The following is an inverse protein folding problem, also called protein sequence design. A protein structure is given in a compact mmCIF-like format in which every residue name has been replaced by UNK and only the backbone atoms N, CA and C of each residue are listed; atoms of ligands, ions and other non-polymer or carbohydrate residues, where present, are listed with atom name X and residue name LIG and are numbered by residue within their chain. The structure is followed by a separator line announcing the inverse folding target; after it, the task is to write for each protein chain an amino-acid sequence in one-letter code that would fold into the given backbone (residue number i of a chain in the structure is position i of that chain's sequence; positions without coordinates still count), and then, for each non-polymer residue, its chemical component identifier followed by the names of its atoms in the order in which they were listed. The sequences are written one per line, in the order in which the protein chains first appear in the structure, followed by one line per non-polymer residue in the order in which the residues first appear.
data_IF_411140079606
#
_entry.id   IF_411140079606
#
_cell.length_a   1.000
_cell.length_b   1.000
_cell.length_c   1.000
_cell.angle_alpha   90.00
_cell.angle_beta   90.00
_cell.angle_gamma   90.00
#
_symmetry.space_group_name_H-M   'P 1'
#
loop_
_entity.id
_entity.type
_entity.pdbx_description
1 polymer ?
#
# COMPACT_ATOMS: atom_id res chain seq x y z
N UNK A 1 -10.06 -0.52 -31.62
CA UNK A 1 -11.06 1.38 -30.97
C UNK A 1 -10.26 0.97 -29.95
N UNK A 2 -9.33 1.62 -29.51
CA UNK A 2 -8.39 2.23 -28.12
C UNK A 2 -9.04 2.93 -27.34
N UNK A 3 -9.66 2.35 -26.60
CA UNK A 3 -10.68 3.46 -25.61
C UNK A 3 -9.90 3.46 -24.51
N UNK A 4 -9.34 4.90 -24.77
CA UNK A 4 -8.41 6.01 -24.09
C UNK A 4 -9.62 6.21 -22.72
N UNK A 5 -9.11 5.86 -21.62
CA UNK A 5 -9.53 6.28 -20.11
C UNK A 5 -9.13 7.74 -19.87
N UNK A 6 -9.87 8.76 -20.27
CA UNK A 6 -9.74 10.37 -19.59
C UNK A 6 -10.30 10.22 -18.31
N UNK A 7 -9.41 10.39 -17.25
CA UNK A 7 -9.39 10.18 -16.10
C UNK A 7 -10.20 12.19 -15.64
N UNK A 8 -9.91 12.78 -16.43
CA UNK A 8 -10.86 14.24 -16.28
C UNK A 8 -12.21 13.97 -16.27
N UNK A 9 -12.45 12.71 -17.58
CA UNK A 9 -14.07 12.32 -17.69
C UNK A 9 -14.75 11.52 -17.18
N UNK A 10 -13.84 10.74 -15.95
CA UNK A 10 -13.97 9.62 -15.21
C UNK A 10 -14.34 10.56 -13.80
N UNK A 11 -13.37 11.75 -13.42
CA UNK A 11 -14.03 12.69 -12.01
C UNK A 11 -15.06 12.78 -12.94
N UNK A 12 -15.79 13.86 -13.95
CA UNK A 12 -16.70 14.34 -13.84
C UNK A 12 -18.27 13.66 -14.45
N UNK A 13 -17.58 12.32 -14.58
CA UNK A 13 -18.81 11.70 -15.33
C UNK A 13 -19.66 10.32 -14.43
N UNK A 14 -18.64 10.41 -13.32
CA UNK A 14 -18.84 9.56 -12.28
C UNK A 14 -19.62 10.87 -11.01
N UNK A 15 -18.96 11.60 -11.01
CA UNK A 15 -19.12 12.39 -10.06
C UNK A 15 -20.74 13.05 -10.27
N UNK A 16 -21.40 12.88 -11.77
CA UNK A 16 -22.72 13.83 -11.94
C UNK A 16 -23.58 12.46 -11.78
N UNK A 17 -23.06 10.95 -12.22
CA UNK A 17 -23.68 9.95 -12.43
C UNK A 17 -24.27 9.24 -11.04
N UNK A 18 -23.23 9.43 -9.91
CA UNK A 18 -23.69 8.39 -8.95
C UNK A 18 -23.67 9.30 -7.64
N UNK A 19 -24.94 9.24 -6.82
CA UNK A 19 -25.27 10.51 -6.10
C UNK A 19 -24.55 10.90 -4.51
N UNK A 20 -23.72 9.49 -4.19
CA UNK A 20 -23.46 9.40 -2.98
C UNK A 20 -21.58 8.85 -2.57
N UNK A 21 -21.07 8.43 -3.77
CA UNK A 21 -19.39 8.01 -3.40
C UNK A 21 -18.52 8.00 -4.88
N UNK A 22 -17.39 8.58 -4.37
CA UNK A 22 -16.31 8.97 -5.21
C UNK A 22 -14.99 8.15 -5.21
N UNK A 23 -14.60 7.95 -5.88
CA UNK A 23 -13.13 7.18 -5.45
C UNK A 23 -12.19 8.28 -6.06
N UNK A 24 -11.38 8.02 -5.09
CA UNK A 24 -9.83 9.36 -4.59
C UNK A 24 -8.84 8.33 -4.64
N UNK A 25 -7.72 8.87 -4.86
CA UNK A 25 -6.35 8.18 -4.94
C UNK A 25 -5.26 9.29 -4.28
N UNK A 26 -4.45 9.06 -3.63
CA UNK A 26 -3.56 10.03 -3.09
C UNK A 26 -2.18 9.36 -3.68
N UNK A 27 -1.38 10.37 -3.72
CA UNK A 27 0.26 10.09 -4.62
C UNK A 27 1.17 11.11 -3.28
N UNK A 28 1.69 10.31 -2.78
CA UNK A 28 3.06 10.87 -1.60
C UNK A 28 4.56 10.58 -2.66
N UNK A 29 4.47 11.67 -3.11
CA UNK A 29 6.03 11.54 -3.81
C UNK A 29 6.33 13.29 -3.58
N UNK A 30 7.74 14.31 -3.56
CA UNK A 30 8.22 15.24 -3.45
C UNK A 30 8.10 15.69 -4.66
N UNK A 31 7.97 15.16 -5.54
CA UNK A 31 7.67 15.66 -7.18
C UNK A 31 6.61 15.36 -7.94
N UNK A 32 5.30 15.60 -7.24
CA UNK A 32 3.82 15.34 -7.62
C UNK A 32 3.40 16.41 -7.89
N UNK A 33 2.27 17.21 -9.09
CA UNK A 33 2.39 18.29 -8.98
C UNK A 33 0.20 18.32 -7.53
N UNK A 34 0.54 17.03 -7.10
CA UNK A 34 0.02 17.86 -5.80
C UNK A 34 0.52 17.92 -4.82
N UNK A 35 1.61 18.07 -4.30
CA UNK A 35 1.49 18.14 -2.90
C UNK A 35 0.78 19.24 -2.16
N UNK A 36 0.18 18.30 -1.05
CA UNK A 36 -0.39 18.76 -0.09
C UNK A 36 0.16 19.94 0.29
N UNK A 37 0.03 20.65 0.55
CA UNK A 37 1.04 21.37 1.65
C UNK A 37 1.18 22.00 2.81
N UNK A 38 0.15 21.47 3.21
CA UNK A 38 0.14 20.99 4.51
C UNK A 38 0.92 19.89 5.41
N UNK A 39 0.98 18.85 4.17
CA UNK A 39 2.00 17.84 4.17
C UNK A 39 3.63 17.94 4.34
N UNK A 40 4.10 17.99 5.49
CA UNK A 40 5.52 17.65 5.42
C UNK A 40 5.86 16.47 5.80
N UNK A 41 6.35 16.04 5.14
CA UNK A 41 7.42 14.20 4.82
C UNK A 41 7.82 14.70 6.44
N UNK A 42 8.99 15.75 6.74
CA UNK A 42 10.11 15.48 7.69
C UNK A 42 9.57 15.48 9.19
N UNK A 43 8.29 15.95 9.25
CA UNK A 43 7.10 15.72 10.15
C UNK A 43 7.13 14.71 10.95
N UNK A 44 6.15 13.65 9.55
CA UNK A 44 5.74 12.37 9.94
C UNK A 44 6.73 11.47 9.97
N UNK A 45 7.74 11.81 8.86
CA UNK A 45 9.13 10.46 8.48
C UNK A 45 10.51 11.56 9.66
N UNK A 46 10.14 10.55 10.78
CA UNK A 46 11.54 11.23 11.55
C UNK A 46 12.65 10.50 11.53
N UNK A 47 12.66 9.06 10.83
CA UNK A 47 14.10 9.05 10.65
C UNK A 47 15.21 9.46 9.59
N UNK A 48 14.94 9.32 8.11
CA UNK A 48 14.96 9.44 6.94
C UNK A 48 14.69 10.93 6.31
N UNK A 49 13.13 11.20 7.03
CA UNK A 49 12.60 12.52 6.40
C UNK A 49 12.08 12.25 5.24
N UNK A 50 11.40 11.02 4.73
CA UNK A 50 10.62 11.17 3.39
C UNK A 50 9.58 9.75 3.27
N UNK A 51 8.21 10.35 3.04
CA UNK A 51 7.56 9.54 2.86
C UNK A 51 7.20 8.78 1.96
N UNK A 52 7.06 7.92 2.10
CA UNK A 52 6.69 7.09 0.17
C UNK A 52 6.12 5.39 0.04
N UNK A 53 5.76 5.04 -0.84
CA UNK A 53 4.66 4.16 -0.75
C UNK A 53 3.39 4.24 -0.26
N UNK A 54 2.82 4.90 0.28
CA UNK A 54 1.91 5.26 1.16
C UNK A 54 0.46 4.64 0.57
N UNK A 55 0.03 3.90 1.58
CA UNK A 55 -1.17 3.36 1.69
C UNK A 55 -2.01 3.92 2.47
N UNK A 56 -3.38 4.32 2.08
CA UNK A 56 -4.10 4.41 2.60
C UNK A 56 -6.00 4.45 3.05
N UNK A 57 -6.29 4.21 3.84
CA UNK A 57 -7.78 4.01 4.26
C UNK A 57 -8.55 4.59 5.41
N UNK A 58 -9.62 3.78 4.71
CA UNK A 58 -10.92 4.15 6.36
C UNK A 58 -10.63 3.40 7.24
N UNK A 59 -10.77 4.01 8.37
CA UNK A 59 -10.62 3.45 9.49
C UNK A 59 -11.86 2.12 9.47
N UNK A 60 -11.90 1.18 10.39
CA UNK A 60 -13.01 0.10 10.58
C UNK A 60 -14.04 0.63 11.05
N UNK A 61 -14.51 1.61 11.96
CA UNK A 61 -15.28 2.17 12.68
C UNK A 61 -16.04 3.02 11.51
N UNK A 62 -15.36 3.45 10.41
CA UNK A 62 -15.78 5.08 9.63
C UNK A 62 -15.40 6.38 9.99
N UNK A 63 -14.56 6.57 11.48
CA UNK A 63 -14.30 8.07 11.98
C UNK A 63 -13.30 8.23 11.65
N UNK A 64 -12.59 7.87 10.57
CA UNK A 64 -11.22 8.40 10.31
C UNK A 64 -10.53 7.60 8.88
N UNK A 65 -9.37 8.48 9.11
CA UNK A 65 -8.21 7.79 8.01
C UNK A 65 -6.93 7.15 8.55
N UNK A 66 -6.38 6.04 8.28
CA UNK A 66 -4.87 5.40 8.47
C UNK A 66 -4.21 5.81 6.96
N UNK A 67 -3.18 5.34 7.20
CA UNK A 67 -2.30 5.48 6.49
C UNK A 67 -0.82 5.23 6.78
N UNK A 68 -0.20 4.28 6.04
CA UNK A 68 1.11 3.45 6.32
C UNK A 68 1.96 4.01 5.54
N UNK A 69 3.01 4.89 5.49
CA UNK A 69 4.39 4.76 4.31
C UNK A 69 5.46 4.29 4.78
N UNK A 70 6.17 4.38 3.59
CA UNK A 70 8.20 3.90 3.78
C UNK A 70 8.37 5.58 4.22
N UNK A 71 9.29 5.23 5.79
CA UNK A 71 10.21 6.66 5.84
C UNK A 71 11.38 6.56 5.01
N UNK A 72 11.79 6.93 3.76
CA UNK A 72 12.78 6.38 3.19
C UNK A 72 13.25 8.26 2.27
N UNK A 73 14.15 8.58 2.38
CA UNK A 73 14.86 10.00 1.20
C UNK A 73 15.81 9.36 0.62
N UNK A 74 15.97 8.84 -0.69
CA UNK A 74 16.69 8.15 -1.24
C UNK A 74 17.49 9.43 -1.99
N UNK A 75 16.81 10.38 -2.27
CA UNK A 75 17.49 11.78 -2.97
C UNK A 75 18.22 12.12 -1.70
N UNK A 76 18.31 12.52 -0.42
CA UNK A 76 18.67 13.07 0.85
C UNK A 76 20.09 12.10 0.86
N UNK A 77 19.92 10.51 1.35
CA UNK A 77 20.52 9.33 1.57
C UNK A 77 21.50 9.38 0.41
N UNK A 78 21.18 8.73 -0.92
CA UNK A 78 21.58 8.50 -2.10
C UNK A 78 21.60 6.59 -1.63
N UNK A 79 20.83 5.99 -0.68
CA UNK A 79 20.49 5.04 -1.02
C UNK A 79 19.36 4.41 -0.90
N UNK A 80 19.09 2.72 -1.06
CA UNK A 80 17.56 2.16 -1.44
C UNK A 80 17.77 1.73 -0.17
N UNK A 81 18.09 1.67 0.75
CA UNK A 81 18.11 1.30 2.70
C UNK A 81 17.25 1.89 3.93
N UNK A 82 16.18 1.76 4.52
CA UNK A 82 15.50 2.07 5.32
C UNK A 82 15.29 1.32 6.46
N UNK A 83 15.13 1.75 7.47
CA UNK A 83 14.60 0.82 8.57
C UNK A 83 13.18 1.09 9.65
N UNK A 84 12.68 2.46 8.77
CA UNK A 84 11.46 2.81 9.34
C UNK A 84 10.10 2.80 8.53
N UNK A 85 9.07 2.70 9.19
CA UNK A 85 7.16 2.87 8.62
C UNK A 85 6.50 4.18 9.60
N UNK A 86 6.33 4.57 8.61
CA UNK A 86 5.21 5.97 9.84
C UNK A 86 4.04 5.26 9.36
N UNK A 87 3.29 5.50 10.51
CA UNK A 87 1.87 5.30 11.08
C UNK A 87 0.62 6.48 11.17
N UNK A 88 -0.01 6.82 10.38
CA UNK A 88 -0.01 8.27 9.98
C UNK A 88 -1.85 8.09 10.39
N UNK A 89 -2.75 8.80 11.31
CA UNK A 89 -3.94 9.13 11.15
C UNK A 89 -4.78 10.09 11.29
N UNK A 90 -5.95 10.82 9.86
CA UNK A 90 -6.66 11.72 9.85
C UNK A 90 -7.84 11.75 10.52
N UNK A 91 -8.58 13.14 10.99
CA UNK A 91 -9.99 12.78 10.95
C UNK A 91 -10.74 13.49 9.10
N UNK A 92 -9.90 13.84 8.42
CA UNK A 92 -10.79 14.86 7.67
C UNK A 92 -9.30 14.45 5.89
N UNK A 93 -8.91 13.57 6.27
CA UNK A 93 -7.76 13.49 5.08
C UNK A 93 -6.74 15.09 4.48
N UNK A 94 -6.37 15.93 5.39
CA UNK A 94 -5.82 17.38 5.53
C UNK A 94 -5.07 16.75 6.45
N UNK A 95 -5.22 16.81 7.87
CA UNK A 95 -4.63 16.93 9.14
C UNK A 95 -4.11 15.73 9.83
N UNK A 96 -2.75 15.27 9.73
CA UNK A 96 -2.61 14.07 10.11
C UNK A 96 -1.22 14.39 11.46
N UNK A 97 -1.84 13.31 12.16
CA UNK A 97 -0.67 12.90 13.17
C UNK A 97 0.15 11.45 13.28
N UNK A 98 1.10 11.49 13.70
CA UNK A 98 2.18 10.42 13.02
C UNK A 98 2.68 9.73 14.23
N UNK A 99 2.93 8.69 13.70
CA UNK A 99 4.34 7.79 14.68
C UNK A 99 5.00 7.14 13.89
N UNK A 100 6.17 7.72 14.06
CA UNK A 100 7.48 6.61 12.95
C UNK A 100 7.95 5.80 13.95
N UNK A 101 7.84 4.59 13.62
CA UNK A 101 8.40 3.12 13.83
C UNK A 101 9.86 2.96 13.76
N UNK A 102 10.79 2.80 14.38
CA UNK A 102 12.05 2.44 13.84
C UNK A 102 12.06 1.00 14.91
N UNK A 103 12.50 0.19 13.41
CA UNK A 103 12.47 -1.01 13.84
C UNK A 103 14.29 -1.49 14.20
N UNK A 104 15.17 -0.47 14.32
CA UNK A 104 16.45 -0.88 14.82
C UNK A 104 16.65 -1.10 16.18
N UNK A 105 15.25 -0.16 16.77
CA UNK A 105 15.12 0.35 18.29
C UNK A 105 15.06 -1.45 19.11
N UNK A 106 14.57 -2.47 17.88
CA UNK A 106 14.34 -4.19 18.69
C UNK A 106 13.60 -4.46 19.53
N UNK A 107 13.24 -5.56 20.08
CA UNK A 107 12.17 -6.22 20.62
C UNK A 107 11.62 -5.18 21.54
N UNK A 108 12.23 -4.05 22.38
CA UNK A 108 11.12 -3.45 23.24
C UNK A 108 10.37 -2.23 22.71
N UNK A 109 10.67 -2.17 21.72
CA UNK A 109 9.87 -1.32 20.57
C UNK A 109 8.54 -1.62 20.38
N UNK A 110 8.40 -2.98 20.00
CA UNK A 110 7.22 -3.90 20.15
C UNK A 110 5.80 -3.85 21.02
N UNK A 111 5.08 -3.68 20.71
CA UNK A 111 4.01 -3.66 22.27
C UNK A 111 4.19 -5.22 22.86
N UNK A 112 4.12 -6.33 22.00
CA UNK A 112 3.95 -7.41 22.33
C UNK A 112 5.55 -8.46 23.03
N UNK A 113 6.56 -7.34 23.14
CA UNK A 113 7.86 -7.70 23.09
C UNK A 113 8.06 -8.74 24.64
N UNK A 114 7.48 -8.95 25.33
CA UNK A 114 7.32 -9.36 26.55
C UNK A 114 6.87 -11.02 26.38
N UNK A 115 6.02 -11.49 25.23
CA UNK A 115 5.71 -12.51 24.68
C UNK A 115 6.34 -12.89 23.87
N UNK A 116 6.66 -12.39 22.59
CA UNK A 116 7.03 -12.42 20.90
C UNK A 116 8.13 -13.16 21.31
N UNK A 117 8.66 -14.34 20.34
CA UNK A 117 9.99 -14.18 19.64
C UNK A 117 10.32 -13.18 18.15
N UNK A 118 11.68 -13.26 18.66
CA UNK A 118 12.38 -12.04 17.98
C UNK A 118 12.56 -12.83 16.39
N UNK A 119 12.11 -12.25 15.73
CA UNK A 119 12.55 -12.84 14.22
C UNK A 119 13.84 -12.96 14.01
N UNK A 120 15.09 -11.81 14.40
CA UNK A 120 16.07 -11.56 14.18
C UNK A 120 17.07 -11.52 15.49
N UNK A 121 18.16 -11.82 15.44
CA UNK A 121 19.28 -11.77 16.61
C UNK A 121 19.84 -10.36 16.59
N UNK A 122 19.55 -9.59 15.67
CA UNK A 122 20.23 -8.61 15.71
C UNK A 122 19.30 -7.49 14.74
N UNK A 123 18.60 -6.38 15.62
CA UNK A 123 17.74 -5.95 15.03
C UNK A 123 18.74 -4.16 14.31
N UNK A 124 19.75 -4.20 14.73
CA UNK A 124 20.60 -2.89 14.09
C UNK A 124 20.67 -3.28 13.12
N UNK A 125 21.13 -4.11 12.45
CA UNK A 125 21.17 -4.64 11.05
C UNK A 125 19.96 -4.78 10.05
N UNK A 126 19.06 -4.40 10.54
CA UNK A 126 17.61 -4.21 9.46
C UNK A 126 18.27 -2.89 8.27
N UNK A 127 17.67 -3.19 6.66
CA UNK A 127 18.59 -2.59 5.56
C UNK A 127 17.21 -1.85 4.92
N UNK A 128 15.74 -2.60 5.36
CA UNK A 128 14.74 -1.89 4.36
C UNK A 128 13.70 -2.73 4.78
N UNK A 129 12.47 -1.83 4.96
CA UNK A 129 11.34 -2.07 5.29
C UNK A 129 10.37 -1.15 4.79
N UNK A 130 9.53 -2.28 3.44
CA UNK A 130 8.90 -1.14 2.20
C UNK A 130 7.68 -1.52 2.23
N UNK A 131 7.19 -0.53 1.58
CA UNK A 131 5.88 -0.38 1.01
C UNK A 131 4.78 -1.10 2.37
N UNK A 132 4.68 -0.87 2.96
CA UNK A 132 3.45 -1.17 3.94
C UNK A 132 2.36 -0.95 3.27
N UNK A 133 1.70 -1.63 3.58
CA UNK A 133 0.22 -1.57 3.36
C UNK A 133 -0.88 -1.88 4.26
N UNK A 134 -2.14 -1.59 4.60
CA UNK A 134 -3.22 -2.06 5.51
C UNK A 134 -4.03 -3.27 5.39
N UNK A 135 -4.80 -3.82 6.25
CA UNK A 135 -6.25 -4.80 6.06
C UNK A 135 -6.23 -4.91 7.51
N UNK A 136 -8.06 -4.19 7.84
CA UNK A 136 -8.57 -4.55 8.48
C UNK A 136 -8.84 -6.21 8.75
N UNK A 137 -8.75 -6.71 10.06
CA UNK A 137 -8.68 -8.06 10.47
C UNK A 137 -9.47 -8.26 11.70
N UNK A 138 -10.78 -8.58 11.58
CA UNK A 138 -11.88 -8.52 12.60
C UNK A 138 -11.76 -9.35 13.57
N UNK A 139 -11.15 -10.45 13.50
CA UNK A 139 -10.76 -11.68 13.88
C UNK A 139 -9.29 -11.71 14.77
N UNK A 140 -8.63 -10.87 14.61
CA UNK A 140 -7.74 -11.16 15.24
C UNK A 140 -7.95 -10.79 16.70
N UNK A 141 -6.74 -11.69 18.17
CA UNK A 141 -7.05 -11.42 18.94
C UNK A 141 -5.91 -11.10 19.88
N UNK A 142 -6.23 -10.14 20.45
CA UNK A 142 -4.82 -9.32 21.03
C UNK A 142 -5.16 -9.97 22.60
N UNK A 143 -3.84 -10.26 23.29
CA UNK A 143 -3.51 -10.65 24.60
C UNK A 143 -4.60 -10.34 25.70
N UNK A 144 -4.75 -8.90 25.68
CA UNK A 144 -6.35 -9.09 26.61
C UNK A 144 -7.69 -9.17 26.41
N UNK A 145 -7.85 -10.41 24.96
CA UNK A 145 -8.84 -10.66 24.69
C UNK A 145 -9.48 -9.49 24.17
N UNK A 146 -9.52 -8.15 23.81
CA UNK A 146 -9.87 -7.62 22.43
C UNK A 146 -9.52 -8.11 21.07
N UNK A 147 -10.81 -7.93 20.30
CA UNK A 147 -11.25 -8.15 19.33
C UNK A 147 -10.70 -7.33 17.94
N UNK A 148 -10.13 -7.55 16.79
CA UNK A 148 -9.96 -6.50 15.42
C UNK A 148 -8.40 -5.98 15.81
N UNK A 149 -7.93 -5.87 14.60
CA UNK A 149 -6.91 -5.17 14.81
C UNK A 149 -6.32 -4.61 13.21
N UNK A 150 -5.00 -3.97 13.00
CA UNK A 150 -4.87 -3.86 11.37
C UNK A 150 -3.79 -4.22 11.29
N UNK A 151 -4.08 -5.23 10.86
CA UNK A 151 -2.75 -6.20 10.02
C UNK A 151 -1.90 -4.93 8.66
N UNK A 152 -0.89 -4.90 9.37
CA UNK A 152 0.37 -4.12 8.49
C UNK A 152 1.28 -5.22 8.08
N UNK A 153 1.33 -5.14 6.84
CA UNK A 153 2.48 -5.99 6.14
C UNK A 153 3.34 -5.17 5.17
N UNK A 154 4.45 -5.86 4.65
CA UNK A 154 5.71 -5.41 4.44
C UNK A 154 6.85 -6.26 4.33
N UNK A 155 7.70 -5.10 2.94
CA UNK A 155 8.71 -6.56 2.24
C UNK A 155 9.70 -5.86 3.65
N UNK A 156 10.31 -6.79 4.10
CA UNK A 156 11.64 -6.26 5.24
C UNK A 156 12.97 -7.17 4.92
N UNK A 157 14.54 -6.68 4.79
CA UNK A 157 15.20 -7.29 4.72
C UNK A 157 16.15 -6.87 6.23
N UNK A 158 17.11 -7.96 6.40
CA UNK A 158 17.86 -7.69 7.23
C UNK A 158 19.22 -8.91 6.67
N UNK A 159 20.00 -7.84 5.83
CA UNK A 159 21.02 -8.48 5.60
C UNK A 159 21.97 -9.30 5.85
N UNK A 160 22.53 -8.96 7.50
CA UNK A 160 23.27 -10.24 8.25
C UNK A 160 22.72 -11.12 8.33
N UNK A 161 21.31 -11.61 8.03
CA UNK A 161 20.61 -12.82 8.65
C UNK A 161 19.57 -13.42 6.86
N UNK A 162 19.62 -12.46 6.58
CA UNK A 162 18.56 -12.68 5.21
C UNK A 162 19.09 -12.56 3.62
N UNK A 163 18.94 -13.23 2.79
CA UNK A 163 19.37 -12.99 1.38
C UNK A 163 18.43 -11.89 0.37
N UNK A 164 17.53 -12.50 0.75
CA UNK A 164 16.38 -11.33 0.05
C UNK A 164 15.34 -11.03 0.87
N UNK A 165 14.86 -9.87 0.36
CA UNK A 165 13.37 -9.35 0.84
C UNK A 165 12.23 -10.00 0.88
N UNK A 166 11.87 -10.42 2.19
CA UNK A 166 10.82 -11.38 2.23
C UNK A 166 9.40 -10.88 2.94
N UNK A 167 7.88 -11.20 2.60
CA UNK A 167 7.01 -10.57 3.35
C UNK A 167 6.79 -10.83 4.68
N UNK A 168 6.54 -9.38 5.50
CA UNK A 168 6.36 -9.54 6.84
C UNK A 168 5.18 -9.28 7.33
N UNK A 169 4.44 -9.01 8.16
CA UNK A 169 3.24 -8.43 9.37
C UNK A 169 3.40 -7.98 10.48
N UNK A 170 3.03 -6.81 10.64
CA UNK A 170 2.51 -6.92 12.46
C UNK A 170 1.24 -6.21 12.19
N UNK A 171 0.72 -6.33 13.39
CA UNK A 171 -0.54 -5.50 14.18
C UNK A 171 -0.69 -4.51 14.28
N UNK A 172 -1.02 -3.36 13.95
CA UNK A 172 -1.18 -2.08 14.98
C UNK A 172 -2.73 -2.41 15.97
N UNK A 173 -2.72 -1.72 16.84
CA UNK A 173 -3.89 -1.40 17.74
C UNK A 173 -5.36 -0.35 17.38
N UNK A 174 -5.87 -0.70 17.47
CA UNK A 174 -6.97 0.25 17.47
C UNK A 174 -6.45 1.99 17.38
N UNK A 175 -5.52 2.20 18.27
CA UNK A 175 -5.32 3.57 18.04
C UNK A 175 -4.24 3.88 17.29
N UNK A 176 -3.40 3.04 16.51
CA UNK A 176 -2.93 3.24 15.59
C UNK A 176 -1.57 3.71 15.82
N UNK A 177 -0.81 3.36 16.98
CA UNK A 177 0.48 4.46 17.30
C UNK A 177 1.28 2.78 18.11
N UNK A 178 1.34 2.27 18.06
CA UNK A 178 2.05 0.42 18.47
C UNK A 178 1.63 -0.84 17.08
N UNK A 179 2.95 -1.09 17.31
CA UNK A 179 2.27 -2.71 16.31
C UNK A 179 3.28 -3.47 16.80
N UNK A 180 2.72 -4.63 17.01
CA UNK A 180 3.28 -6.51 17.51
C UNK A 180 4.49 -6.74 16.59
N UNK A 181 5.27 -7.29 16.98
CA UNK A 181 6.63 -7.75 16.15
C UNK A 181 6.24 -8.57 15.44
N UNK A 182 7.07 -8.29 14.06
CA UNK A 182 7.09 -8.93 12.78
C UNK A 182 7.02 -10.57 12.84
N UNK A 183 5.85 -10.88 12.45
CA UNK A 183 5.91 -12.29 11.71
C UNK A 183 5.92 -12.34 10.35
N UNK A 184 6.58 -13.81 9.90
CA UNK A 184 6.75 -13.70 8.82
C UNK A 184 5.63 -14.20 8.29
N UNK A 185 5.10 -13.79 6.66
CA UNK A 185 3.47 -13.89 6.01
C UNK A 185 3.91 -15.27 5.28
N UNK A 186 5.29 -15.04 4.21
CA UNK A 186 5.36 -16.11 3.24
C UNK A 186 6.95 -16.03 3.38
N UNK A 187 7.10 -16.88 2.88
CA UNK A 187 8.88 -17.04 2.27
C UNK A 187 9.06 -17.96 0.91
N UNK A 188 8.86 -17.76 -0.31
CA UNK A 188 8.79 -18.81 -1.99
C UNK A 188 10.13 -18.78 -2.53
N UNK A 189 11.22 -18.44 -1.54
CA UNK A 189 12.86 -19.07 -1.95
C UNK A 189 13.23 -17.43 -2.70
N UNK A 190 12.89 -16.32 -2.94
CA UNK A 190 13.26 -15.42 -3.91
C UNK A 190 12.07 -14.21 -3.00
N UNK A 191 13.38 -13.23 -3.70
CA UNK A 191 12.40 -11.84 -2.79
C UNK A 191 11.05 -11.45 -3.49
N UNK A 192 10.33 -10.94 -2.96
CA UNK A 192 8.95 -10.31 -2.85
C UNK A 192 8.83 -9.32 -2.06
N UNK A 193 7.84 -8.44 -3.13
CA UNK A 193 7.87 -6.86 -2.21
C UNK A 193 6.48 -6.26 -3.05
N UNK A 194 5.96 -5.11 -2.27
CA UNK A 194 4.77 -4.23 -2.82
C UNK A 194 3.56 -5.23 -3.14
N UNK A 195 2.99 -5.93 -1.75
CA UNK A 195 2.00 -6.62 -1.72
C UNK A 195 0.69 -5.95 -1.45
N UNK A 196 -0.28 -6.03 -2.13
CA UNK A 196 -1.86 -5.66 -2.24
C UNK A 196 -2.87 -6.78 -1.54
N UNK A 197 -3.24 -6.43 -1.24
CA UNK A 197 -4.24 -8.16 -0.32
C UNK A 197 -5.52 -7.28 -0.17
N UNK A 198 -6.56 -8.16 -0.95
CA UNK A 198 -7.72 -7.92 -0.90
C UNK A 198 -8.50 -9.28 -0.50
N UNK A 199 -9.84 -9.20 -0.33
CA UNK A 199 -10.52 -9.60 0.04
C UNK A 199 -11.73 -9.98 -0.64
N UNK A 200 -12.46 -11.11 -1.48
CA UNK A 200 -13.27 -10.74 -2.64
C UNK A 200 -14.59 -11.95 -1.96
N UNK A 201 -15.42 -11.38 -1.92
CA UNK A 201 -17.01 -11.86 -1.48
C UNK A 201 -16.99 -13.08 -2.90
N UNK A 202 -16.83 -12.53 -4.10
CA UNK A 202 -17.33 -13.71 -4.80
C UNK A 202 -16.34 -15.02 -4.52
N UNK A 203 -15.61 -15.66 -4.28
CA UNK A 203 -14.89 -16.76 -3.92
C UNK A 203 -14.39 -16.95 -2.76
N UNK A 204 -14.87 -16.46 -1.03
CA UNK A 204 -14.64 -16.03 -0.49
C UNK A 204 -12.66 -16.30 0.41
N UNK A 205 -12.02 -15.64 -1.00
CA UNK A 205 -10.97 -15.51 -0.52
C UNK A 205 -10.11 -14.36 -0.37
N UNK A 206 -9.04 -14.12 0.01
CA UNK A 206 -7.53 -13.43 -0.02
C UNK A 206 -7.29 -13.45 -1.20
N UNK A 207 -7.19 -12.70 -2.06
CA UNK A 207 -6.27 -12.06 -3.20
C UNK A 207 -4.78 -10.80 -2.89
N UNK A 208 -3.59 -11.92 -3.19
CA UNK A 208 -2.70 -10.90 -2.80
C UNK A 208 -1.83 -10.09 -4.45
N UNK A 209 -2.12 -9.26 -4.38
CA UNK A 209 -0.93 -9.07 -5.88
C UNK A 209 0.39 -8.67 -5.29
N UNK A 210 1.08 -8.89 -6.18
CA UNK A 210 2.95 -9.30 -5.22
C UNK A 210 3.69 -8.84 -6.59
N UNK A 211 4.70 -8.50 -6.51
CA UNK A 211 6.02 -7.61 -6.94
C UNK A 211 7.01 -9.08 -7.02
N UNK A 212 7.26 -10.29 -7.71
CA UNK A 212 8.70 -10.65 -7.89
C UNK A 212 9.49 -10.17 -8.42
N UNK A 213 11.03 -10.41 -7.60
CA UNK A 213 11.68 -9.90 -8.07
C UNK A 213 12.58 -11.06 -9.05
N UNK A 214 12.59 -12.14 -8.61
CA UNK A 214 13.83 -13.20 -8.95
C UNK A 214 12.75 -14.07 -10.46
N UNK A 215 13.58 -14.99 -10.95
CA UNK A 215 13.18 -15.58 -11.91
C UNK A 215 12.82 -14.85 -13.58
N UNK A 216 11.43 -14.92 -13.50
CA UNK A 216 10.56 -13.71 -14.01
C UNK A 216 10.01 -12.84 -13.16
N UNK A 217 10.63 -11.58 -12.92
CA UNK A 217 10.19 -10.77 -12.34
C UNK A 217 8.98 -9.79 -13.03
N UNK A 218 8.19 -9.44 -12.19
CA UNK A 218 6.83 -8.70 -12.11
C UNK A 218 5.68 -8.74 -11.29
N UNK A 219 4.35 -8.42 -11.24
CA UNK A 219 3.78 -8.64 -10.64
C UNK A 219 2.81 -10.09 -10.76
N UNK A 220 2.61 -10.67 -9.44
CA UNK A 220 1.86 -11.59 -9.76
C UNK A 220 0.82 -11.76 -8.60
N UNK A 221 -0.22 -13.03 -9.22
CA UNK A 221 -1.44 -13.02 -8.27
C UNK A 221 -1.19 -14.90 -7.28
N UNK A 222 -1.83 -14.48 -6.45
CA UNK A 222 -1.59 -15.39 -4.99
C UNK A 222 -2.91 -15.16 -4.51
N UNK A 223 -3.51 -16.56 -4.30
CA UNK A 223 -4.86 -16.92 -3.24
C UNK A 223 -4.87 -17.57 -1.83
N UNK A 224 -5.75 -17.29 -0.43
CA UNK A 224 -4.91 -17.72 0.69
C UNK A 224 -6.74 -18.12 1.06
N UNK A 225 -7.20 -18.63 1.98
CA UNK A 225 -7.87 -18.29 2.99
C UNK A 225 -8.17 -17.97 4.11
N UNK A 226 -6.82 -17.98 4.30
CA UNK A 226 -6.53 -16.78 5.92
C UNK A 226 -5.96 -15.67 5.22
N UNK A 227 -6.04 -14.63 5.74
CA UNK A 227 -5.12 -13.33 5.77
C UNK A 227 -3.81 -12.99 6.40
N UNK A 228 -3.14 -14.23 6.93
CA UNK A 228 -1.72 -14.20 7.91
C UNK A 228 -1.28 -15.03 7.51
N UNK A 229 -1.35 -16.44 6.53
CA UNK A 229 -0.87 -17.31 6.47
C UNK A 229 -1.44 -17.89 5.26
N UNK A 230 -0.64 -19.22 4.73
CA UNK A 230 -1.13 -20.03 3.60
C UNK A 230 -1.42 -19.77 2.35
N UNK A 231 -0.47 -18.59 1.78
CA UNK A 231 0.02 -18.10 0.78
C UNK A 231 0.27 -18.50 -0.35
N UNK A 232 -0.09 -19.37 -1.28
CA UNK A 232 0.54 -20.34 -2.13
C UNK A 232 1.21 -19.42 -3.26
N UNK A 233 2.63 -20.16 -3.70
CA UNK A 233 3.30 -19.65 -4.58
C UNK A 233 2.69 -19.75 -6.07
N UNK A 234 3.11 -18.47 -6.41
CA UNK A 234 2.15 -17.98 -7.60
C UNK A 234 2.45 -18.45 -8.84
N UNK A 235 1.65 -19.34 -9.61
CA UNK A 235 2.33 -20.25 -11.03
C UNK A 235 2.51 -19.18 -12.19
N UNK A 236 2.66 -19.00 -13.26
CA UNK A 236 2.84 -18.25 -14.38
C UNK A 236 1.59 -17.87 -14.99
N UNK A 237 0.33 -18.52 -15.13
CA UNK A 237 -0.36 -18.00 -15.44
C UNK A 237 -1.26 -16.95 -14.43
N UNK A 238 -0.76 -16.75 -13.19
CA UNK A 238 -1.57 -15.95 -12.21
C UNK A 238 -0.93 -14.36 -12.29
N UNK A 239 -0.01 -14.78 -13.44
CA UNK A 239 1.05 -13.20 -14.12
C UNK A 239 -0.22 -12.16 -14.37
N UNK A 240 0.10 -10.89 -13.52
CA UNK A 240 -1.30 -9.63 -13.49
C UNK A 240 -0.13 -8.83 -15.19
N UNK A 241 1.10 -8.79 -15.43
CA UNK A 241 1.69 -8.08 -16.01
C UNK A 241 1.28 -7.96 -17.61
N UNK A 242 1.55 -7.19 -18.41
CA UNK A 242 1.60 -6.95 -19.56
C UNK A 242 3.14 -7.07 -20.19
N UNK A 243 2.96 -5.98 -21.18
CA UNK A 243 4.81 -5.58 -21.99
C UNK A 243 5.83 -5.43 -20.73
N UNK A 244 6.54 -5.79 -21.02
CA UNK A 244 7.75 -5.88 -20.35
C UNK A 244 7.69 -6.22 -19.06
N UNK A 245 7.16 -7.15 -18.42
CA UNK A 245 6.79 -8.10 -17.01
C UNK A 245 7.87 -7.92 -16.35
N UNK A 246 8.66 -7.44 -16.23
CA UNK A 246 9.78 -6.94 -15.33
C UNK A 246 9.86 -6.07 -14.42
N UNK A 247 9.36 -4.72 -15.18
CA UNK A 247 9.55 -3.39 -14.53
C UNK A 247 8.51 -2.54 -14.51
N UNK A 248 7.46 -3.45 -13.74
CA UNK A 248 6.03 -3.21 -12.87
C UNK A 248 6.40 -3.39 -11.90
N UNK A 249 5.67 -2.12 -10.36
CA UNK A 249 5.86 -2.72 -9.07
C UNK A 249 4.64 -1.90 -8.51
N UNK A 250 4.54 -2.03 -7.59
CA UNK A 250 3.17 -1.01 -6.25
C UNK A 250 1.71 -1.23 -6.93
N UNK A 251 1.30 -2.32 -6.98
CA UNK A 251 0.33 -2.51 -7.71
C UNK A 251 -0.91 -2.31 -6.55
N UNK A 252 -1.76 -1.99 -7.03
CA UNK A 252 -2.95 -1.68 -5.99
C UNK A 252 -4.93 -1.79 -6.54
N UNK A 253 -5.17 -2.72 -5.73
CA UNK A 253 -6.80 -3.28 -6.95
C UNK A 253 -7.75 -2.55 -6.13
N UNK A 254 -8.63 -1.93 -7.12
CA UNK A 254 -9.93 -1.62 -5.99
C UNK A 254 -11.23 -1.94 -6.91
N UNK A 255 -12.39 -2.10 -6.33
CA UNK A 255 -13.55 -1.74 -7.38
C UNK A 255 -14.27 -0.96 -7.57
N UNK A 256 -14.62 -0.48 -8.47
CA UNK A 256 -15.84 0.59 -9.00
C UNK A 256 -17.01 0.36 -7.99
N UNK A 257 -18.36 1.40 -7.79
CA UNK A 257 -19.08 1.54 -7.42
C UNK A 257 -20.18 0.66 -7.56
N UNK A 258 -20.35 0.59 -8.93
CA UNK A 258 -21.41 0.12 -9.88
C UNK A 258 -20.95 -0.98 -10.75
N UNK A 259 -19.78 -1.69 -10.54
CA UNK A 259 -18.84 -2.42 -11.07
C UNK A 259 -18.19 -3.65 -10.61
N UNK A 260 -18.71 -4.31 -10.24
CA UNK A 260 -18.33 -6.07 -9.98
C UNK A 260 -16.84 -6.27 -10.81
N UNK A 261 -16.08 -5.93 -11.39
CA UNK A 261 -15.08 -5.71 -11.99
C UNK A 261 -13.98 -5.00 -10.70
N UNK A 262 -12.37 -5.33 -11.14
CA UNK A 262 -11.68 -5.02 -10.37
C UNK A 262 -10.84 -4.08 -11.03
N UNK A 263 -9.87 -3.14 -10.89
CA UNK A 263 -9.06 -1.81 -11.55
C UNK A 263 -8.26 -2.67 -10.71
N UNK A 264 -6.57 -2.73 -11.32
CA UNK A 264 -5.28 -2.88 -10.81
C UNK A 264 -4.61 -1.76 -11.85
N UNK A 265 -4.12 -0.79 -10.26
CA UNK A 265 -2.95 0.23 -10.99
C UNK A 265 -1.77 0.13 -10.55
N UNK A 266 -0.63 0.37 -11.32
CA UNK A 266 0.85 0.16 -10.88
C UNK A 266 1.84 1.28 -11.70
N UNK A 267 3.06 1.26 -11.33
CA UNK A 267 3.67 2.00 -12.32
C UNK A 267 4.75 0.93 -12.66
N UNK A 268 5.07 1.09 -13.61
CA UNK A 268 6.27 0.82 -15.32
C UNK A 268 6.97 1.83 -15.55
N UNK A 269 8.15 0.81 -14.80
CA UNK A 269 9.12 2.43 -14.99
C UNK A 269 10.19 1.91 -16.07
N UNK A 270 10.05 0.97 -17.00
CA UNK A 270 11.00 0.58 -18.20
C UNK A 270 11.48 1.84 -18.83
N UNK A 271 10.03 2.50 -19.17
CA UNK A 271 10.24 3.64 -20.43
C UNK A 271 10.93 4.80 -19.21
N UNK A 272 11.08 6.05 -20.29
CA UNK A 272 11.35 6.93 -19.80
C UNK A 272 10.73 8.47 -20.92
N UNK A 273 9.23 8.93 -20.09
CA UNK A 273 8.64 8.89 -18.62
C UNK A 273 7.96 7.62 -18.36
N UNK A 274 8.35 7.52 -17.41
CA UNK A 274 7.77 6.83 -16.12
C UNK A 274 6.47 6.36 -16.27
N UNK A 275 5.79 5.50 -16.91
CA UNK A 275 3.90 5.56 -16.32
C UNK A 275 3.46 4.64 -15.90
N UNK A 276 1.72 5.01 -15.16
CA UNK A 276 1.38 4.74 -14.41
C UNK A 276 0.05 4.33 -15.26
N UNK A 277 -0.04 3.03 -14.68
CA UNK A 277 -0.78 2.11 -15.64
C UNK A 277 -1.90 1.55 -14.87
N UNK A 278 -3.31 1.47 -15.77
CA UNK A 278 -4.34 0.73 -15.00
C UNK A 278 -4.89 -0.57 -16.03
N UNK A 279 -5.54 -1.42 -15.58
CA UNK A 279 -5.96 -2.66 -16.62
C UNK A 279 -7.21 -2.65 -15.56
N UNK A 280 -8.22 -3.79 -15.77
CA UNK A 280 -9.30 -4.51 -15.52
C UNK A 280 -9.22 -5.34 -15.52
N UNK A 281 -9.59 -5.65 -14.53
CA UNK A 281 -9.98 -7.66 -13.88
C UNK A 281 -11.62 -8.03 -13.71
N UNK A 282 -12.06 -9.27 -13.86
CA UNK A 282 -13.07 -9.84 -13.68
C UNK A 282 -13.23 -9.67 -11.97
N UNK A 283 -14.98 -9.99 -11.94
CA UNK A 283 -14.75 -10.12 -10.18
C UNK A 283 -14.05 -10.86 -9.63
N UNK A 284 -13.20 -12.15 -9.94
CA UNK A 284 -12.10 -12.91 -9.30
C UNK A 284 -11.19 -12.32 -9.16
N UNK A 285 -10.85 -10.75 -9.63
CA UNK A 285 -9.48 -10.70 -10.09
C UNK A 285 -8.46 -10.82 -10.69
N UNK A 286 -9.27 -11.42 -11.64
CA UNK A 286 -8.54 -12.66 -13.23
C UNK A 286 -8.92 -12.08 -14.23
N UNK A 287 -8.23 -12.27 -15.28
CA UNK A 287 -8.38 -11.98 -16.88
C UNK A 287 -8.54 -10.35 -16.96
N UNK A 288 -7.21 -10.05 -16.81
CA UNK A 288 -6.48 -9.00 -16.80
C UNK A 288 -6.84 -8.46 -18.28
N UNK A 289 -7.05 -7.15 -18.67
CA UNK A 289 -6.75 -6.57 -19.88
C UNK A 289 -6.02 -5.91 -20.18
N UNK A 290 -5.40 -5.68 -21.44
CA UNK A 290 -4.41 -4.36 -22.09
C UNK A 290 -4.73 -3.42 -20.97
N UNK A 291 -3.41 -2.74 -20.68
CA UNK A 291 -3.20 -1.68 -19.54
C UNK A 291 -3.11 -0.49 -20.57
N UNK A 292 -3.85 0.61 -19.94
CA UNK A 292 -4.21 1.83 -20.43
C UNK A 292 -2.85 3.09 -19.51
N UNK A 293 -2.54 3.71 -19.96
CA UNK A 293 -1.85 4.80 -19.22
C UNK A 293 -2.65 5.88 -18.53
N UNK A 294 -3.26 5.83 -17.00
CA UNK A 294 -3.36 7.09 -16.31
C UNK A 294 -3.09 8.60 -16.33
N UNK A 295 -3.99 9.07 -17.21
CA UNK A 295 -4.06 10.59 -17.71
C UNK A 295 -3.18 12.14 -16.54
N UNK A 296 -2.78 12.74 -16.58
CA UNK A 296 -2.59 13.92 -15.90
C UNK A 296 -1.81 13.11 -14.37
N UNK A 297 -1.05 11.96 -13.94
CA UNK A 297 -0.51 11.71 -13.22
C UNK A 297 0.81 11.32 -13.89
N UNK A 298 1.84 12.13 -13.12
CA UNK A 298 3.44 11.90 -13.26
C UNK A 298 4.16 11.52 -12.42
N UNK A 299 5.23 10.87 -12.39
CA UNK A 299 6.02 10.55 -11.57
C UNK A 299 5.53 9.78 -9.97
N UNK A 300 4.24 9.21 -10.49
CA UNK A 300 3.98 8.30 -8.94
C UNK A 300 4.63 7.03 -9.12
N UNK A 301 4.94 6.53 -7.50
CA UNK A 301 5.90 5.08 -7.83
C UNK A 301 4.21 3.93 -7.47
N UNK A 302 3.74 4.68 -6.00
CA UNK A 302 2.37 3.74 -5.79
C UNK A 302 1.64 4.63 -5.58
N UNK A 303 0.56 4.06 -6.07
CA UNK A 303 -0.92 4.90 -5.38
C UNK A 303 -1.49 3.48 -4.74
N UNK A 304 -2.64 4.66 -3.87
CA UNK A 304 -3.41 3.95 -3.10
C UNK A 304 -4.57 4.92 -2.82
N UNK A 305 -6.20 3.44 -3.07
CA UNK A 305 -7.14 3.77 -3.89
C UNK A 305 -8.33 3.49 -2.53
N UNK A 306 -8.99 4.75 -2.55
CA UNK A 306 -10.17 4.63 -0.98
C UNK A 306 -11.44 4.98 -1.93
N UNK A 307 -12.51 4.94 -1.27
CA UNK A 307 -13.98 5.53 -1.38
C UNK A 307 -14.06 6.73 -0.66
N UNK A 308 -14.55 7.85 -1.14
CA UNK A 308 -15.17 8.90 -0.08
C UNK A 308 -16.97 9.17 -0.42
N UNK A 309 -17.20 9.82 0.31
CA UNK A 309 -18.14 10.63 0.34
C UNK A 309 -18.18 11.71 -0.32
N UNK A 310 -19.13 12.28 -1.33
CA UNK A 310 -19.34 13.29 -2.41
C UNK A 310 -18.61 14.96 -1.35
N UNK A 311 -19.38 14.67 0.52
CA UNK A 311 -18.66 15.86 1.08
C UNK A 311 -17.57 15.60 1.19
N UNK A 312 -16.39 14.52 1.63
CA UNK A 312 -15.16 14.69 1.59
C UNK A 312 -14.62 15.38 0.43
N UNK A 313 -15.62 14.51 -1.19
CA UNK A 313 -14.28 14.97 -1.79
C UNK A 313 -14.56 16.87 -2.05
N UNK A 314 -15.77 17.25 -2.22
CA UNK A 314 -16.21 18.83 -2.23
C UNK A 314 -15.27 19.59 -0.95
N UNK A 315 -15.05 19.20 -0.09
CA UNK A 315 -13.90 19.32 0.63
C UNK A 315 -12.45 19.61 0.83
N UNK A 316 -11.90 18.12 0.01
CA UNK A 316 -10.60 18.11 -0.44
C UNK A 316 -10.98 19.20 -1.94
N UNK A 317 -11.54 19.30 -2.62
CA UNK A 317 -11.58 20.20 -3.80
C UNK A 317 -11.38 21.92 -3.34
N UNK A 318 -12.27 22.15 -2.61
CA UNK A 318 -12.27 23.59 -1.26
C UNK A 318 -10.34 23.47 -0.70
N UNK A 319 -9.90 22.42 -0.31
CA UNK A 319 -8.77 22.67 -0.01
C UNK A 319 -7.83 22.78 -0.95
N UNK A 320 -7.65 22.55 -2.02
CA UNK A 320 -6.75 21.97 -3.40
C UNK A 320 -6.77 23.35 -3.57
N UNK A 321 -8.60 24.10 -4.27
CA UNK A 321 -8.25 25.25 -4.20
C UNK A 321 -7.22 26.33 -3.48
N UNK A 322 -7.64 27.00 -2.26
CA UNK A 322 -6.90 27.52 -1.39
C UNK A 322 -5.17 27.04 -1.54
N UNK A 323 -4.82 26.06 -1.83
CA UNK A 323 -3.18 25.94 -1.84
C UNK A 323 -2.66 26.59 -3.17
N UNK A 324 -3.82 26.81 -4.06
CA UNK A 324 -3.01 27.22 -5.33
C UNK A 324 -3.67 28.56 -5.57
N UNK A 325 -3.90 29.61 -4.69
CA UNK A 325 -4.05 30.78 -4.51
C UNK A 325 -3.16 31.76 -3.27
#
# INVERSE_FOLDING_TARGET
MSGRIDLKSVRLKTAQKYSNWLLFYLFFQKQAPFSVPSFNPEEHARIEGGTRDAYITRMHNGKGYIMVTTDMCVRKSRKWDNYGIDLLKSKDLKNWTSVTFDFRKGMQNFCDAATAQSPYKDWSTINRVWAPQIFWDPDYRWENGEKGGYMIYYSMLNRAEEKYDRMYYSYADKTFTKITTPKLLFDWGYATIDADINYLKSDGLYHMLIKKEGGKPGIYTATSKYLNHGWGEPVENDYVSFEGRKNCEGSSAFQLMDDDTWRVAYIQYSDNPKHYRICKADKYLRNFSDPVDIKGVTGPQHGSFMRITKKEYQNLLKWDKKLKE
#
